data_IF_376387316878
#
_entry.id   IF_376387316878
#
_cell.length_a   1.000
_cell.length_b   1.000
_cell.length_c   1.000
_cell.angle_alpha   90.00
_cell.angle_beta   90.00
_cell.angle_gamma   90.00
#
_symmetry.space_group_name_H-M   'P 1'
#
loop_
_entity.id
_entity.type
_entity.pdbx_description
1 polymer ?
#
# COMPACT_ATOMS: atom_id res chain seq x y z
N UNK A 1 -13.35 -20.51 19.92
CA UNK A 1 -12.95 -19.29 19.50
C UNK A 1 -12.68 -18.08 20.50
N UNK A 2 -11.18 -17.65 19.76
CA UNK A 2 -11.10 -16.26 20.51
C UNK A 2 -11.16 -15.23 20.86
N UNK A 3 -11.50 -14.47 21.81
CA UNK A 3 -12.05 -13.17 22.07
C UNK A 3 -11.46 -12.00 20.31
N UNK A 4 -12.19 -11.21 20.29
CA UNK A 4 -11.35 -10.16 19.53
C UNK A 4 -11.92 -8.77 19.71
N UNK A 5 -11.24 -8.28 19.36
CA UNK A 5 -11.47 -6.24 20.42
C UNK A 5 -11.88 -5.59 18.82
N UNK A 6 -13.38 -5.17 18.82
CA UNK A 6 -13.55 -4.49 17.59
C UNK A 6 -13.32 -2.95 18.08
N UNK A 7 -12.59 -2.21 16.96
CA UNK A 7 -11.98 -1.20 17.24
C UNK A 7 -12.89 0.16 16.48
N UNK A 8 -13.30 0.87 16.85
CA UNK A 8 -13.92 2.11 15.77
C UNK A 8 -13.84 3.73 16.29
N UNK A 9 -12.97 3.75 14.84
CA UNK A 9 -12.38 5.44 15.42
C UNK A 9 -13.51 6.17 15.01
N UNK A 10 -14.37 6.93 15.58
CA UNK A 10 -14.75 7.91 15.52
C UNK A 10 -14.49 9.77 15.52
N UNK A 11 -14.90 10.61 14.40
CA UNK A 11 -14.99 11.52 14.13
C UNK A 11 -16.44 12.59 14.64
N UNK A 12 -16.44 13.39 14.90
CA UNK A 12 -17.56 14.59 15.08
C UNK A 12 -18.46 12.89 14.77
N UNK A 13 -19.64 11.63 15.61
CA UNK A 13 -20.42 11.05 14.77
C UNK A 13 -21.51 11.22 15.02
N UNK A 14 -22.43 10.36 14.25
CA UNK A 14 -24.08 10.71 14.39
C UNK A 14 -24.51 9.82 15.73
N UNK A 15 -25.78 9.90 16.45
CA UNK A 15 -26.68 8.60 16.65
C UNK A 15 -26.02 7.13 16.44
N UNK A 16 -26.28 7.25 15.42
CA UNK A 16 -26.05 5.61 14.39
C UNK A 16 -24.86 5.16 15.40
N UNK A 17 -23.99 5.41 15.78
CA UNK A 17 -22.86 4.79 16.40
C UNK A 17 -23.75 4.12 17.33
N UNK A 18 -24.34 5.08 18.26
CA UNK A 18 -25.26 4.17 19.70
C UNK A 18 -25.66 2.92 18.90
N UNK A 19 -26.55 2.89 18.10
CA UNK A 19 -27.05 2.00 17.42
C UNK A 19 -26.44 0.76 17.28
N UNK A 20 -25.58 1.51 16.17
CA UNK A 20 -24.48 0.35 15.94
C UNK A 20 -23.76 -0.76 17.13
N UNK A 21 -22.93 0.19 18.11
CA UNK A 21 -22.71 -0.54 19.20
C UNK A 21 -23.68 -1.56 20.09
N UNK A 22 -24.83 -1.06 20.64
CA UNK A 22 -25.80 -1.73 20.95
C UNK A 22 -26.18 -2.77 19.77
N UNK A 23 -26.38 -2.51 18.81
CA UNK A 23 -26.79 -4.06 17.76
C UNK A 23 -25.33 -4.96 18.09
N UNK A 24 -24.27 -4.58 17.97
CA UNK A 24 -22.22 -5.97 18.52
C UNK A 24 -22.95 -5.96 19.61
N UNK A 25 -22.90 -5.89 20.81
CA UNK A 25 -23.07 -6.01 22.25
C UNK A 25 -24.49 -6.92 22.34
N UNK A 26 -26.07 -6.60 21.38
CA UNK A 26 -27.07 -7.64 21.67
C UNK A 26 -26.67 -9.10 20.43
N UNK A 27 -25.48 -8.79 19.33
CA UNK A 27 -25.05 -9.95 19.02
C UNK A 27 -24.08 -10.90 19.49
N UNK A 28 -23.45 -10.89 20.83
CA UNK A 28 -22.64 -10.89 21.46
C UNK A 28 -21.25 -10.49 21.32
N UNK A 29 -21.25 -9.24 21.01
CA UNK A 29 -19.81 -8.70 20.96
C UNK A 29 -19.46 -7.70 22.38
N UNK A 30 -18.46 -7.99 22.69
CA UNK A 30 -18.68 -6.97 24.53
C UNK A 30 -17.30 -6.53 24.47
N UNK A 31 -16.08 -6.83 23.56
CA UNK A 31 -15.05 -6.14 23.42
C UNK A 31 -14.67 -5.12 22.19
N UNK A 32 -15.52 -3.92 22.27
CA UNK A 32 -15.57 -3.02 21.41
C UNK A 32 -15.03 -1.42 22.60
N UNK A 33 -14.28 -0.97 21.68
CA UNK A 33 -12.74 -0.19 21.82
C UNK A 33 -13.26 1.17 20.80
N UNK A 34 -13.85 2.35 21.42
CA UNK A 34 -14.39 3.22 20.33
C UNK A 34 -13.37 4.34 20.53
N UNK A 35 -12.59 5.02 19.76
CA UNK A 35 -12.10 6.30 19.59
C UNK A 35 -12.05 7.38 19.12
N UNK A 36 -12.59 8.05 20.30
CA UNK A 36 -12.98 9.58 20.09
C UNK A 36 -11.63 10.59 19.33
N UNK A 37 -11.36 10.52 18.08
CA UNK A 37 -10.24 11.18 17.90
C UNK A 37 -10.72 12.85 17.71
N UNK A 38 -10.85 13.25 18.79
CA UNK A 38 -11.16 14.67 19.26
C UNK A 38 -12.43 15.39 18.69
N UNK A 39 -13.59 14.57 19.05
CA UNK A 39 -14.77 15.27 18.29
C UNK A 39 -15.24 16.45 19.25
N UNK A 40 -15.98 17.34 18.76
CA UNK A 40 -15.86 18.90 19.55
C UNK A 40 -17.05 18.83 20.09
N UNK A 41 -17.25 19.44 21.42
CA UNK A 41 -17.98 19.43 22.08
C UNK A 41 -19.40 18.85 21.98
N UNK A 42 -19.75 18.90 21.17
CA UNK A 42 -21.31 19.17 20.53
C UNK A 42 -21.53 17.58 20.27
N UNK A 43 -20.77 16.64 20.11
CA UNK A 43 -20.64 15.64 19.95
C UNK A 43 -20.61 14.92 21.18
N UNK A 44 -19.82 15.27 22.33
CA UNK A 44 -19.83 14.78 24.06
C UNK A 44 -20.99 13.72 24.24
N UNK A 45 -22.28 13.96 23.87
CA UNK A 45 -23.73 13.91 24.52
C UNK A 45 -23.69 12.29 23.62
N UNK A 46 -23.11 11.85 23.07
CA UNK A 46 -23.13 10.21 22.27
C UNK A 46 -22.43 9.53 22.99
N UNK A 47 -20.88 10.30 23.15
CA UNK A 47 -19.66 9.17 23.74
C UNK A 47 -20.56 9.27 25.20
N UNK A 48 -21.07 9.98 26.12
CA UNK A 48 -21.46 9.69 27.29
C UNK A 48 -22.49 8.55 26.83
N UNK A 49 -23.80 8.88 26.34
CA UNK A 49 -24.30 7.72 26.37
C UNK A 49 -24.14 6.52 25.53
N UNK A 50 -23.18 6.34 25.03
CA UNK A 50 -21.99 4.94 24.49
C UNK A 50 -21.94 4.42 25.84
N UNK A 51 -21.07 4.87 26.58
CA UNK A 51 -20.54 4.10 27.85
C UNK A 51 -21.71 4.08 29.02
N UNK A 52 -22.94 4.73 28.93
CA UNK A 52 -24.26 4.48 30.44
C UNK A 52 -24.24 3.46 29.83
N UNK A 53 -24.70 3.44 28.22
CA UNK A 53 -25.75 2.39 27.99
C UNK A 53 -25.54 1.15 26.62
N UNK A 54 -23.95 0.72 26.69
CA UNK A 54 -23.51 -0.06 25.92
C UNK A 54 -22.07 -0.65 26.70
N UNK A 55 -21.67 -1.95 26.55
CA UNK A 55 -20.71 -2.64 26.70
C UNK A 55 -19.08 -1.55 25.84
N UNK A 56 -19.42 -0.49 25.85
CA UNK A 56 -17.83 -0.04 25.21
C UNK A 56 -17.09 0.49 26.18
N UNK A 57 -15.69 0.66 25.78
CA UNK A 57 -14.84 1.68 26.23
C UNK A 57 -14.68 2.44 25.18
N UNK A 58 -14.57 3.92 25.67
CA UNK A 58 -13.83 5.08 25.03
C UNK A 58 -12.62 5.22 25.57
N UNK A 59 -11.71 5.77 24.25
CA UNK A 59 -10.43 6.00 24.70
C UNK A 59 -10.45 7.52 23.32
N UNK A 60 -9.78 8.35 24.27
CA UNK A 60 -10.00 10.05 23.80
C UNK A 60 -9.14 10.60 23.34
N UNK A 61 -9.04 11.42 22.20
CA UNK A 61 -7.47 12.63 21.71
C UNK A 61 -8.00 13.52 22.01
N UNK A 62 -7.53 14.54 22.74
CA UNK A 62 -7.50 15.58 23.09
C UNK A 62 -7.74 16.62 21.73
N UNK A 63 -7.23 15.95 20.65
CA UNK A 63 -7.74 16.75 18.93
C UNK A 63 -7.77 15.85 18.19
N UNK A 64 -8.71 16.05 17.16
CA UNK A 64 -8.29 15.24 15.78
C UNK A 64 -7.20 15.29 15.52
N UNK A 65 -6.27 14.22 15.48
CA UNK A 65 -5.10 13.61 15.08
C UNK A 65 -4.72 12.88 13.71
N UNK A 66 -6.48 12.17 13.45
CA UNK A 66 -6.39 11.54 11.92
C UNK A 66 -6.94 10.12 12.06
N UNK A 67 -7.66 9.40 11.26
CA UNK A 67 -8.44 8.09 11.41
C UNK A 67 -6.94 7.14 11.59
N UNK A 68 -5.85 7.54 10.74
CA UNK A 68 -4.85 6.75 11.16
C UNK A 68 -4.12 6.62 12.43
N UNK A 69 -3.87 8.10 12.97
CA UNK A 69 -3.45 7.89 14.28
C UNK A 69 -4.38 7.35 15.24
N UNK A 70 -5.79 7.32 14.77
CA UNK A 70 -6.82 6.49 15.93
C UNK A 70 -6.46 5.05 15.65
N UNK A 71 -6.27 4.54 15.00
CA UNK A 71 -6.19 2.94 14.61
C UNK A 71 -4.37 2.50 15.42
N UNK A 72 -3.31 3.56 15.00
CA UNK A 72 -1.93 2.94 15.44
C UNK A 72 -2.63 3.38 16.82
N UNK A 73 -2.69 4.48 17.79
CA UNK A 73 -2.92 4.16 19.32
C UNK A 73 -4.23 2.92 19.62
N UNK A 74 -4.87 2.55 18.91
CA UNK A 74 -5.90 1.68 19.73
C UNK A 74 -4.80 0.45 19.55
N UNK A 75 -4.10 0.41 18.13
CA UNK A 75 -3.07 -1.02 18.02
C UNK A 75 -2.12 -1.43 19.57
N UNK A 76 -1.68 0.34 19.29
CA UNK A 76 -0.69 0.32 20.48
C UNK A 76 -0.90 -0.19 22.09
N UNK A 77 -2.53 0.50 22.29
CA UNK A 77 -3.11 -0.09 24.14
C UNK A 77 -3.32 -1.27 23.63
N UNK A 78 -3.98 -1.90 22.31
CA UNK A 78 -4.11 -3.70 22.43
C UNK A 78 -2.63 -4.02 22.88
N UNK A 79 -1.77 -4.14 22.04
CA UNK A 79 -0.72 -4.75 22.70
C UNK A 79 0.38 -4.44 23.98
N UNK A 80 -0.21 -3.24 24.78
CA UNK A 80 -0.22 -2.93 26.46
C UNK A 80 -1.04 -3.19 27.04
N UNK A 81 -2.18 -3.78 27.04
CA UNK A 81 -3.48 -3.70 27.44
C UNK A 81 -3.94 -5.05 27.19
N UNK A 82 -4.25 -5.72 26.77
CA UNK A 82 -4.65 -6.95 26.21
C UNK A 82 -4.21 -8.18 26.19
N UNK A 83 -4.69 -9.20 26.60
CA UNK A 83 -3.63 -10.68 26.92
C UNK A 83 -3.83 -11.52 25.53
N UNK A 84 -2.64 -11.16 24.86
CA UNK A 84 -2.86 -11.98 23.32
C UNK A 84 -3.24 -12.93 23.48
N UNK A 85 -3.13 -14.52 24.55
CA UNK A 85 -3.27 -15.82 25.06
C UNK A 85 -5.23 -15.69 24.84
N UNK A 86 -5.89 -14.96 25.02
CA UNK A 86 -7.43 -15.12 24.94
C UNK A 86 -7.42 -14.11 23.88
N UNK A 87 -7.24 -13.25 22.97
CA UNK A 87 -7.43 -12.39 22.02
C UNK A 87 -6.99 -13.12 20.44
N UNK A 88 -7.67 -13.35 19.81
CA UNK A 88 -7.19 -13.62 17.85
C UNK A 88 -6.63 -12.21 17.33
N UNK A 89 -7.11 -10.68 17.78
CA UNK A 89 -6.53 -9.90 17.32
C UNK A 89 -7.65 -8.68 16.83
N UNK A 90 -7.35 -8.29 16.37
CA UNK A 90 -8.33 -6.83 16.69
C UNK A 90 -9.30 -6.57 14.91
N UNK A 91 -10.44 -6.27 15.07
CA UNK A 91 -11.30 -6.20 13.43
C UNK A 91 -11.50 -4.63 14.17
N UNK A 92 -11.03 -3.96 13.14
CA UNK A 92 -11.59 -1.98 12.52
C UNK A 92 -12.91 -2.24 11.62
N UNK A 93 -13.97 -1.60 11.92
CA UNK A 93 -15.07 -0.87 11.08
C UNK A 93 -15.20 1.07 11.86
N UNK A 94 -16.23 1.06 11.06
CA UNK A 94 -16.33 2.93 10.43
C UNK A 94 -17.22 2.96 11.71
N UNK A 95 -17.49 3.92 11.40
CA UNK A 95 -18.35 4.58 13.24
C UNK A 95 -19.50 5.28 12.12
N UNK A 96 -19.67 5.16 11.11
CA UNK A 96 -20.81 5.74 10.10
C UNK A 96 -21.88 4.74 10.18
N UNK A 97 -21.91 3.46 10.64
CA UNK A 97 -22.96 2.43 10.39
C UNK A 97 -23.32 1.20 8.95
N UNK A 98 -22.34 1.97 8.04
CA UNK A 98 -22.57 1.34 6.88
C UNK A 98 -21.99 -0.42 6.86
N UNK A 99 -21.48 -1.14 8.26
CA UNK A 99 -20.84 -2.43 8.56
C UNK A 99 -21.79 -3.14 9.33
N UNK A 100 -22.72 -4.15 8.45
CA UNK A 100 -23.79 -4.95 9.07
C UNK A 100 -22.80 -5.78 10.30
N UNK A 101 -23.91 -5.84 11.16
CA UNK A 101 -23.28 -6.97 12.40
C UNK A 101 -22.86 -8.54 11.99
N UNK A 102 -23.68 -8.81 11.21
CA UNK A 102 -23.33 -10.03 10.42
C UNK A 102 -22.17 -10.11 9.75
N UNK A 103 -21.94 -9.03 8.50
CA UNK A 103 -20.39 -8.99 8.61
C UNK A 103 -19.13 -8.91 9.35
N UNK A 104 -19.65 -8.14 10.27
CA UNK A 104 -18.80 -7.78 11.35
C UNK A 104 -17.84 -9.63 12.17
N UNK A 105 -19.28 -10.21 12.77
CA UNK A 105 -19.25 -11.17 12.54
C UNK A 105 -18.08 -12.83 11.68
N UNK A 106 -18.60 -12.43 10.20
CA UNK A 106 -18.05 -12.74 9.83
C UNK A 106 -16.62 -12.90 9.37
N UNK A 107 -15.92 -11.48 9.97
CA UNK A 107 -14.88 -11.26 9.65
C UNK A 107 -14.18 -11.69 11.19
N UNK A 108 -14.80 -11.72 11.98
CA UNK A 108 -14.45 -12.22 13.10
C UNK A 108 -14.19 -13.91 13.19
N UNK A 109 -15.26 -14.62 12.53
CA UNK A 109 -15.40 -16.05 12.61
C UNK A 109 -13.60 -16.18 11.58
N UNK A 110 -13.98 -15.47 10.40
CA UNK A 110 -12.63 -15.84 9.21
C UNK A 110 -11.38 -15.62 9.93
N UNK A 111 -11.29 -14.59 10.99
CA UNK A 111 -9.41 -14.41 11.38
C UNK A 111 -9.10 -15.43 12.63
N UNK A 112 -10.12 -16.31 12.89
CA UNK A 112 -10.14 -16.79 13.79
C UNK A 112 -9.46 -18.14 13.49
N UNK A 113 -10.14 -18.12 12.23
CA UNK A 113 -10.00 -19.36 11.45
C UNK A 113 -8.77 -19.32 10.66
N UNK A 114 -8.15 -17.71 10.14
CA UNK A 114 -6.73 -17.70 9.77
C UNK A 114 -6.10 -16.76 10.50
N UNK A 115 -5.41 -17.43 11.07
CA UNK A 115 -4.67 -16.45 12.24
C UNK A 115 -3.37 -15.83 11.86
N UNK A 116 -3.18 -16.02 10.69
CA UNK A 116 -1.35 -15.42 10.23
C UNK A 116 -1.86 -14.54 8.82
N UNK A 117 -2.99 -14.24 8.51
CA UNK A 117 -3.85 -13.57 7.24
C UNK A 117 -4.46 -12.54 7.87
N UNK A 118 -4.00 -10.81 7.25
CA UNK A 118 -5.13 -9.69 6.98
C UNK A 118 -6.29 -10.30 6.69
N UNK A 119 -7.70 -10.00 7.33
CA UNK A 119 -8.82 -10.27 6.40
C UNK A 119 -9.38 -8.74 6.40
N UNK A 120 -10.10 -9.04 5.24
CA UNK A 120 -10.45 -7.49 4.23
C UNK A 120 -12.21 -8.35 4.13
N UNK A 121 -13.10 -7.35 4.90
CA UNK A 121 -14.18 -7.52 4.29
C UNK A 121 -14.50 -6.26 2.63
N UNK A 122 -14.59 -7.36 2.12
CA UNK A 122 -14.82 -6.13 0.16
C UNK A 122 -15.85 -6.37 0.18
N UNK A 123 -16.44 -5.28 -0.42
CA UNK A 123 -17.74 -4.92 -1.53
C UNK A 123 -17.94 -5.70 -2.04
N UNK A 124 -18.89 -6.47 -2.85
CA UNK A 124 -19.31 -6.34 -4.12
C UNK A 124 -19.75 -5.50 -4.71
N UNK A 125 -18.86 -4.94 -5.75
CA UNK A 125 -18.69 -3.79 -6.31
C UNK A 125 -19.46 -4.18 -8.01
N UNK A 126 -19.63 -5.67 -7.80
CA UNK A 126 -20.29 -6.02 -9.31
C UNK A 126 -21.86 -5.66 -8.99
N UNK A 127 -22.51 -5.74 -8.20
CA UNK A 127 -23.94 -5.41 -7.54
C UNK A 127 -24.36 -4.61 -8.39
N UNK A 128 -25.69 -4.52 -9.09
CA UNK A 128 -26.40 -3.42 -9.22
C UNK A 128 -26.89 -1.90 -8.62
N UNK A 129 -26.77 -2.00 -7.06
CA UNK A 129 -26.61 -1.13 -6.57
C UNK A 129 -25.45 -0.25 -6.49
N UNK A 130 -24.62 -0.61 -6.79
CA UNK A 130 -23.19 0.57 -6.72
C UNK A 130 -23.62 1.72 -7.70
N UNK A 131 -22.82 2.85 -7.19
CA UNK A 131 -23.16 3.88 -7.96
C UNK A 131 -21.46 3.69 -8.68
N UNK A 132 -21.86 4.39 -10.40
CA UNK A 132 -21.05 4.07 -11.34
C UNK A 132 -19.71 4.53 -11.22
N UNK A 133 -19.48 5.71 -10.45
CA UNK A 133 -18.57 6.20 -9.86
C UNK A 133 -17.32 5.53 -9.04
N UNK A 134 -18.08 5.17 -8.13
CA UNK A 134 -17.19 4.01 -7.25
C UNK A 134 -17.27 2.57 -8.24
N UNK A 135 -17.86 2.45 -8.59
CA UNK A 135 -17.33 0.72 -9.38
C UNK A 135 -16.31 1.13 -10.07
N UNK A 136 -16.30 2.36 -11.03
CA UNK A 136 -14.86 2.83 -11.60
C UNK A 136 -13.79 2.79 -11.38
N UNK A 137 -14.04 4.09 -10.22
CA UNK A 137 -12.99 4.12 -8.94
C UNK A 137 -12.16 2.77 -8.27
N UNK A 138 -12.76 1.58 -7.83
CA UNK A 138 -12.22 0.82 -7.48
C UNK A 138 -11.43 -0.17 -8.48
N UNK A 139 -12.35 -0.37 -9.64
CA UNK A 139 -11.94 -1.09 -10.56
C UNK A 139 -10.22 -0.40 -11.48
N UNK A 140 -10.22 0.77 -11.12
CA UNK A 140 -8.81 1.47 -11.42
C UNK A 140 -7.70 1.50 -10.47
N UNK A 141 -8.17 1.54 -9.49
CA UNK A 141 -7.47 1.25 -8.02
C UNK A 141 -6.85 -0.24 -7.95
N UNK A 142 -7.56 -1.39 -8.28
CA UNK A 142 -7.41 -2.75 -8.50
C UNK A 142 -6.60 -2.96 -9.41
N UNK A 143 -6.82 -2.20 -10.61
CA UNK A 143 -5.99 -2.33 -11.75
C UNK A 143 -4.69 -1.56 -11.01
N UNK A 144 -4.24 -0.56 -10.55
CA UNK A 144 -3.31 0.18 -10.57
C UNK A 144 -2.55 -0.50 -8.88
N UNK A 145 -3.14 -1.45 -8.44
CA UNK A 145 -2.62 -2.30 -7.43
C UNK A 145 -1.67 -3.26 -7.73
N UNK A 146 -2.53 -4.17 -9.00
CA UNK A 146 -2.06 -5.50 -9.38
C UNK A 146 -0.93 -5.03 -10.27
N UNK A 147 -0.79 -3.69 -10.82
CA UNK A 147 -0.06 -3.15 -11.99
C UNK A 147 1.30 -2.89 -11.14
N UNK A 148 1.50 -2.44 -9.73
CA UNK A 148 2.05 -1.86 -9.04
C UNK A 148 2.91 -2.93 -8.33
N UNK A 149 2.06 -3.55 -7.40
CA UNK A 149 2.23 -4.27 -6.19
C UNK A 149 1.83 -5.90 -6.59
N UNK A 150 1.24 -5.90 -8.13
CA UNK A 150 1.09 -7.77 -8.18
C UNK A 150 0.23 -8.31 -7.62
N UNK A 151 -0.58 -7.83 -6.42
CA UNK A 151 -1.52 -8.47 -5.92
C UNK A 151 -3.24 -8.08 -5.88
N UNK A 152 -3.89 -8.61 -6.07
CA UNK A 152 -4.87 -8.28 -6.73
C UNK A 152 -6.24 -8.17 -5.58
N UNK A 153 -6.34 -6.57 -4.98
CA UNK A 153 -7.24 -6.68 -3.96
C UNK A 153 -9.17 -5.97 -4.37
N UNK A 154 -9.77 -6.61 -3.91
CA UNK A 154 -11.29 -6.71 -4.81
C UNK A 154 -11.46 -5.04 -3.47
N UNK A 155 -11.68 -4.44 -3.02
CA UNK A 155 -11.50 -3.28 -2.07
C UNK A 155 -10.35 -2.93 -1.45
N UNK A 156 -9.82 -1.83 -1.77
CA UNK A 156 -8.53 -1.23 -1.44
C UNK A 156 -8.77 -0.10 -0.04
N UNK A 157 -10.25 0.31 -0.26
CA UNK A 157 -10.71 0.85 0.67
C UNK A 157 -11.70 0.81 1.90
N UNK A 158 -11.85 -0.80 2.31
CA UNK A 158 -12.82 -0.93 3.42
C UNK A 158 -11.80 -0.94 4.80
N UNK A 159 -13.19 0.11 5.66
CA UNK A 159 -12.44 0.09 6.78
C UNK A 159 -12.66 -1.37 7.80
N UNK A 160 -13.46 -2.01 7.28
CA UNK A 160 -13.96 -3.46 8.09
C UNK A 160 -12.35 -4.74 7.77
N UNK A 161 -12.08 -4.38 8.39
CA UNK A 161 -10.23 -5.25 8.75
C UNK A 161 -10.35 -6.01 9.59
N UNK A 162 -9.82 -7.21 9.49
CA UNK A 162 -9.37 -8.29 10.52
C UNK A 162 -7.85 -8.52 10.81
N UNK A 163 -7.16 -8.09 12.01
CA UNK A 163 -5.22 -8.01 12.57
C UNK A 163 -5.26 -8.91 13.10
N UNK A 164 -4.76 -9.94 12.98
CA UNK A 164 -3.98 -10.97 13.53
C UNK A 164 -3.27 -10.51 15.10
N UNK A 165 -2.77 -10.94 15.53
CA UNK A 165 -2.03 -10.69 16.24
C UNK A 165 -0.59 -10.44 16.31
N UNK A 166 -0.24 -11.12 14.92
CA UNK A 166 1.42 -11.41 14.36
C UNK A 166 1.42 -10.25 13.68
N UNK A 167 0.32 -9.31 13.14
CA UNK A 167 1.37 -8.46 12.28
C UNK A 167 0.76 -7.25 13.06
N UNK A 168 -0.27 -6.94 13.83
CA UNK A 168 -0.23 -5.37 14.52
C UNK A 168 0.79 -5.27 15.18
N UNK A 169 1.55 -5.19 15.64
CA UNK A 169 3.17 -4.39 15.76
C UNK A 169 3.79 -4.05 14.70
N UNK A 170 3.70 -4.74 13.52
CA UNK A 170 3.98 -3.87 12.36
C UNK A 170 2.86 -2.90 11.95
N UNK A 171 1.66 -3.23 12.29
CA UNK A 171 0.65 -1.48 12.15
C UNK A 171 1.02 -0.48 12.89
N UNK A 172 1.78 -0.51 13.83
CA UNK A 172 2.35 0.39 14.83
C UNK A 172 3.11 0.91 14.47
N UNK A 173 4.32 0.53 13.79
CA UNK A 173 5.22 1.26 13.05
C UNK A 173 5.35 2.10 11.58
N UNK A 174 3.55 1.47 11.01
CA UNK A 174 3.56 2.36 9.79
C UNK A 174 3.11 3.49 9.74
N UNK A 175 3.95 4.34 8.76
CA UNK A 175 3.47 6.33 8.40
C UNK A 175 2.16 6.40 8.65
N UNK A 176 1.83 7.60 8.64
CA UNK A 176 0.95 8.04 8.23
C UNK A 176 -0.59 8.69 9.10
N UNK A 177 -1.09 9.43 9.32
CA UNK A 177 -1.84 9.83 10.63
C UNK A 177 -3.51 9.74 10.01
N UNK A 178 -3.77 9.77 8.63
CA UNK A 178 -5.13 9.50 7.68
C UNK A 178 -5.55 8.47 7.08
N UNK A 179 -6.34 8.72 5.90
CA UNK A 179 -7.04 8.05 5.47
C UNK A 179 -5.88 7.27 4.70
N UNK A 180 -4.94 7.98 4.35
CA UNK A 180 -3.56 7.29 3.32
C UNK A 180 -2.47 5.89 4.27
N UNK A 181 -3.24 6.05 5.71
CA UNK A 181 -2.34 5.03 6.72
C UNK A 181 -2.67 3.53 6.10
N UNK A 182 -4.13 3.52 5.95
CA UNK A 182 -5.24 2.12 5.11
C UNK A 182 -4.26 1.65 4.03
N UNK A 183 -3.95 2.81 3.27
CA UNK A 183 -3.72 2.67 2.21
C UNK A 183 -2.26 1.92 2.71
N UNK A 184 -1.06 2.47 2.91
CA UNK A 184 0.16 2.37 3.69
C UNK A 184 -0.03 0.91 4.43
N UNK A 185 -0.79 0.42 4.74
CA UNK A 185 -1.03 -1.07 5.79
C UNK A 185 -1.15 -2.20 4.54
N UNK A 186 -2.00 -1.56 3.58
CA UNK A 186 -2.09 -3.14 2.79
C UNK A 186 -0.62 -2.91 1.69
N UNK A 187 0.20 -2.05 1.78
CA UNK A 187 1.40 -1.58 1.08
C UNK A 187 2.38 -3.05 1.55
N UNK A 188 2.56 -2.06 3.25
CA UNK A 188 3.07 -3.34 4.35
C UNK A 188 3.31 -5.10 4.51
N UNK A 189 1.53 -4.75 4.22
CA UNK A 189 0.93 -6.38 3.85
C UNK A 189 2.02 -7.27 3.14
N UNK A 190 1.54 -6.66 2.03
CA UNK A 190 1.71 -7.00 1.15
C UNK A 190 3.73 -7.28 0.89
N UNK A 191 4.32 -6.28 1.41
CA UNK A 191 6.02 -5.96 1.38
C UNK A 191 6.25 -7.24 2.17
N UNK A 192 5.59 -7.71 3.47
CA UNK A 192 6.17 -8.26 4.40
C UNK A 192 5.81 -9.34 3.81
N UNK A 193 4.71 -10.27 2.40
CA UNK A 193 4.09 -11.28 2.21
C UNK A 193 3.26 -12.13 3.76
N UNK A 194 2.77 -11.00 4.18
CA UNK A 194 1.36 -11.68 4.75
C UNK A 194 0.14 -11.96 3.95
N UNK A 195 -0.26 -13.18 4.52
CA UNK A 195 -1.80 -13.74 3.33
C UNK A 195 -2.65 -12.47 3.44
N UNK A 196 -3.43 -12.35 2.87
CA UNK A 196 -4.40 -11.71 2.76
C UNK A 196 -5.94 -12.44 2.25
N UNK A 197 -7.03 -12.72 3.10
CA UNK A 197 -7.73 -13.24 2.93
C UNK A 197 -9.02 -12.10 2.63
N UNK A 198 -10.22 -12.30 1.85
CA UNK A 198 -11.26 -11.54 1.59
C UNK A 198 -12.50 -12.12 2.08
N UNK A 199 -13.12 -11.53 2.56
CA UNK A 199 -15.04 -12.03 3.12
C UNK A 199 -15.71 -11.23 1.97
N UNK A 200 -16.44 -11.44 1.76
CA UNK A 200 -17.56 -10.14 0.91
C UNK A 200 -18.90 -9.69 2.00
N UNK A 201 -19.11 -8.78 1.77
CA UNK A 201 -19.63 -8.14 2.82
C UNK A 201 -20.75 -6.82 1.95
N UNK A 202 -22.23 -6.75 2.57
CA UNK A 202 -22.73 -5.98 2.36
C UNK A 202 -22.92 -4.83 2.42
N UNK A 203 -22.72 -3.96 2.45
CA UNK A 203 -22.76 -2.44 2.65
C UNK A 203 -23.80 -1.89 2.30
N UNK A 204 -24.69 -0.86 3.50
CA UNK A 204 -25.62 -0.06 4.02
C UNK A 204 -25.43 1.14 3.36
N UNK A 205 -25.93 1.69 2.35
CA UNK A 205 -25.89 3.14 1.65
C UNK A 205 -26.46 4.01 2.50
N UNK A 206 -26.93 4.27 3.46
CA UNK A 206 -27.45 5.66 3.64
C UNK A 206 -27.70 7.03 3.06
N UNK A 207 -28.35 7.54 2.41
CA UNK A 207 -28.38 9.03 1.71
C UNK A 207 -27.49 9.39 1.34
N UNK A 208 -27.05 8.35 -0.01
CA UNK A 208 -26.06 9.19 -0.91
C UNK A 208 -24.60 9.29 -0.54
N UNK A 209 -24.30 9.15 0.78
CA UNK A 209 -23.04 9.19 1.06
C UNK A 209 -23.09 10.83 1.90
N UNK A 210 -24.19 10.93 2.37
CA UNK A 210 -24.15 12.57 2.61
C UNK A 210 -22.91 12.42 4.11
N UNK A 211 -22.89 11.23 4.76
CA UNK A 211 -21.66 12.19 6.25
C UNK A 211 -20.88 11.60 6.13
N UNK A 212 -19.98 11.46 4.68
CA UNK A 212 -18.55 10.84 4.73
C UNK A 212 -18.04 12.07 4.87
N UNK A 213 -16.71 12.16 5.73
CA UNK A 213 -15.46 12.88 6.10
C UNK A 213 -14.70 12.54 5.49
N UNK A 214 -14.99 11.49 4.41
CA UNK A 214 -13.71 11.70 2.76
C UNK A 214 -13.90 12.89 1.89
N UNK A 215 -12.93 13.75 1.92
CA UNK A 215 -12.81 14.48 0.37
C UNK A 215 -12.32 13.53 -0.80
N UNK A 216 -13.42 13.49 -1.59
CA UNK A 216 -12.99 12.42 -2.79
C UNK A 216 -12.13 13.08 -3.51
N UNK A 217 -11.60 14.49 -3.80
CA UNK A 217 -10.18 14.93 -4.26
C UNK A 217 -9.34 14.84 -3.55
N UNK A 218 -9.02 15.54 -2.98
CA UNK A 218 -8.14 15.20 -1.25
C UNK A 218 -7.73 14.12 -1.10
N UNK A 219 -8.23 13.34 -0.61
CA UNK A 219 -8.02 12.10 -0.07
C UNK A 219 -7.51 10.85 -0.69
N UNK A 220 -8.45 10.96 -2.18
CA UNK A 220 -7.91 10.53 -3.14
C UNK A 220 -6.42 10.74 -3.55
N UNK A 221 -6.18 12.08 -3.52
CA UNK A 221 -4.61 12.92 -4.50
C UNK A 221 -3.47 12.18 -3.51
N UNK A 222 -3.87 11.78 -2.05
CA UNK A 222 -3.09 11.26 -0.99
C UNK A 222 -3.44 9.73 -0.90
N UNK A 223 -3.99 9.39 -1.39
CA UNK A 223 -3.83 7.61 -1.67
C UNK A 223 -2.87 7.23 -3.02
N UNK A 224 -3.33 8.04 -3.75
CA UNK A 224 -2.52 7.66 -5.14
C UNK A 224 -1.49 8.33 -4.74
N UNK A 225 -0.62 9.23 -4.40
CA UNK A 225 0.46 9.52 -3.92
C UNK A 225 1.60 8.71 -3.22
N UNK A 226 0.73 7.74 -2.28
CA UNK A 226 0.93 6.29 -1.22
C UNK A 226 0.94 5.57 -2.32
N UNK A 227 0.14 5.17 -3.18
CA UNK A 227 0.77 3.98 -4.74
C UNK A 227 1.51 4.31 -5.80
N UNK A 228 1.45 5.37 -5.98
CA UNK A 228 2.70 5.74 -6.81
C UNK A 228 3.81 6.31 -6.56
N UNK A 229 4.08 6.55 -4.94
CA UNK A 229 5.35 6.98 -3.95
C UNK A 229 6.46 6.17 -4.89
N UNK A 230 6.55 4.93 -4.72
CA UNK A 230 7.77 4.13 -4.77
C UNK A 230 7.62 3.99 -5.99
N UNK A 231 6.73 3.42 -7.40
CA UNK A 231 7.27 4.01 -8.44
C UNK A 231 7.75 5.08 -8.88
N UNK A 232 7.03 6.67 -8.83
CA UNK A 232 7.67 7.61 -8.92
C UNK A 232 9.20 7.62 -8.36
N UNK A 233 9.68 7.48 -7.04
CA UNK A 233 11.15 7.13 -7.07
C UNK A 233 11.94 6.13 -7.90
N UNK A 234 11.41 5.11 -8.38
CA UNK A 234 11.85 4.45 -9.56
C UNK A 234 11.95 5.13 -10.61
N UNK A 235 11.43 5.26 -11.07
CA UNK A 235 11.35 6.50 -12.12
C UNK A 235 12.61 7.85 -12.35
N UNK A 236 12.24 8.52 -10.97
CA UNK A 236 13.31 9.49 -10.63
C UNK A 236 14.93 9.04 -10.42
N UNK A 237 15.19 7.76 -10.08
CA UNK A 237 16.55 6.65 -9.78
C UNK A 237 16.87 6.67 -10.90
N UNK A 238 15.82 5.80 -12.08
CA UNK A 238 16.85 5.59 -13.38
C UNK A 238 16.73 6.69 -14.58
N UNK A 239 16.38 8.19 -14.12
CA UNK A 239 16.39 9.50 -15.20
C UNK A 239 17.81 10.11 -14.52
N UNK A 240 17.78 9.64 -13.02
CA UNK A 240 19.44 11.02 -12.33
C UNK A 240 20.36 9.54 -12.62
N UNK A 241 20.03 8.61 -12.87
CA UNK A 241 21.16 7.50 -13.62
C UNK A 241 21.51 7.35 -14.67
N UNK A 242 20.45 7.78 -15.58
CA UNK A 242 20.69 8.34 -17.22
C UNK A 242 21.47 10.00 -17.36
N UNK A 243 21.06 10.66 -16.27
CA UNK A 243 22.02 11.71 -16.87
C UNK A 243 23.02 11.52 -15.68
N UNK A 244 23.47 10.58 -14.88
CA UNK A 244 24.94 10.65 -14.31
C UNK A 244 26.17 9.59 -15.57
N UNK A 245 25.08 8.72 -16.20
CA UNK A 245 25.89 7.86 -17.23
C UNK A 245 26.29 9.09 -18.44
N UNK A 246 25.67 9.69 -19.18
CA UNK A 246 25.89 11.15 -19.85
C UNK A 246 26.91 11.69 -19.70
N UNK A 247 27.13 12.15 -18.19
CA UNK A 247 27.66 13.06 -17.74
C UNK A 247 29.02 12.60 -17.22
N UNK A 248 29.40 11.37 -17.05
CA UNK A 248 30.21 10.82 -17.14
C UNK A 248 31.41 10.38 -17.96
N UNK A 249 30.14 9.96 -19.24
CA UNK A 249 30.68 9.76 -20.42
C UNK A 249 30.73 10.69 -21.59
N UNK A 250 30.47 11.94 -21.46
CA UNK A 250 31.21 12.98 -21.26
C UNK A 250 32.67 13.67 -20.95
N UNK A 251 32.59 13.31 -19.74
CA UNK A 251 33.82 13.91 -18.81
C UNK A 251 34.25 13.22 -19.54
N UNK A 252 34.93 11.53 -19.53
CA UNK A 252 35.76 11.07 -19.99
C UNK A 252 36.09 11.60 -21.51
N UNK A 253 35.24 11.40 -22.41
CA UNK A 253 35.55 11.43 -23.44
C UNK A 253 36.17 13.25 -23.52
N UNK A 254 35.81 13.85 -22.91
CA UNK A 254 36.53 15.71 -22.82
C UNK A 254 37.82 15.40 -22.67
N UNK A 255 38.21 14.67 -20.69
CA UNK A 255 39.53 14.43 -20.90
C UNK A 255 40.33 13.98 -21.64
N UNK A 256 39.67 12.49 -21.69
CA UNK A 256 41.25 12.01 -22.69
C UNK A 256 41.62 12.27 -23.91
N UNK A 257 40.31 13.53 -25.11
CA UNK A 257 40.99 14.03 -26.06
C UNK A 257 41.92 15.07 -25.27
N UNK A 258 42.00 16.09 -24.07
CA UNK A 258 42.67 16.79 -23.56
C UNK A 258 44.09 15.99 -23.45
N UNK A 259 44.13 14.38 -22.69
CA UNK A 259 45.70 13.91 -22.74
C UNK A 259 46.16 13.66 -24.14
N UNK A 260 45.58 14.12 -24.93
CA UNK A 260 45.86 13.56 -26.30
C UNK A 260 45.32 12.32 -27.22
N UNK A 261 44.31 11.60 -26.94
CA UNK A 261 44.46 10.46 -27.32
C UNK A 261 42.81 11.01 -28.48
N UNK A 262 42.90 10.14 -29.59
CA UNK A 262 42.69 10.91 -30.85
C UNK A 262 40.92 10.32 -30.47
N UNK A 263 40.05 10.85 -31.04
CA UNK A 263 38.60 10.37 -31.81
C UNK A 263 38.74 8.81 -32.21
N UNK A 264 37.97 7.69 -31.37
CA UNK A 264 38.27 6.47 -32.19
C UNK A 264 37.51 5.63 -31.12
N UNK A 265 36.89 4.45 -31.99
CA UNK A 265 36.03 3.07 -31.49
C UNK A 265 36.56 3.12 -30.15
N UNK A 266 37.77 2.90 -29.53
CA UNK A 266 38.27 2.10 -28.34
C UNK A 266 38.19 3.47 -27.21
N UNK A 267 38.13 4.61 -27.39
CA UNK A 267 38.08 5.92 -26.77
C UNK A 267 36.64 5.47 -26.17
N UNK A 268 35.19 5.63 -27.50
CA UNK A 268 34.46 5.41 -26.92
C UNK A 268 33.66 4.21 -26.45
N UNK A 269 34.37 3.02 -26.38
CA UNK A 269 34.10 1.97 -25.85
C UNK A 269 34.29 2.27 -24.32
N UNK A 270 35.72 2.24 -24.63
CA UNK A 270 36.45 2.77 -22.44
C UNK A 270 35.42 3.38 -21.91
N UNK A 271 34.88 4.81 -22.48
CA UNK A 271 33.96 5.36 -21.70
C UNK A 271 32.67 5.08 -21.65
N UNK A 272 31.98 4.40 -22.45
CA UNK A 272 30.65 3.88 -22.34
C UNK A 272 31.03 2.98 -21.53
N UNK A 273 31.56 1.92 -21.38
CA UNK A 273 31.93 1.02 -20.06
C UNK A 273 31.91 1.56 -19.37
N UNK A 274 33.23 2.33 -18.64
CA UNK A 274 33.05 3.01 -17.60
C UNK A 274 31.79 3.90 -16.68
N UNK A 275 31.40 4.68 -17.68
CA UNK A 275 30.11 5.37 -17.40
C UNK A 275 29.17 4.45 -17.10
N UNK A 276 29.01 3.17 -17.73
CA UNK A 276 27.35 1.94 -17.22
C UNK A 276 27.71 1.71 -16.05
N UNK A 277 29.14 1.13 -15.72
CA UNK A 277 29.49 1.02 -14.27
C UNK A 277 29.39 1.93 -12.87
N UNK A 278 29.33 2.96 -13.42
CA UNK A 278 28.75 4.01 -12.27
C UNK A 278 27.89 4.56 -12.58
N UNK A 279 27.03 4.42 -13.20
CA UNK A 279 25.67 4.91 -13.05
C UNK A 279 25.04 3.72 -12.80
N UNK A 280 25.60 2.57 -13.29
CA UNK A 280 24.21 1.20 -13.07
C UNK A 280 24.60 1.12 -11.40
N UNK A 281 25.50 1.21 -10.97
CA UNK A 281 25.80 0.80 -9.60
C UNK A 281 25.36 1.74 -8.90
N UNK A 282 25.04 3.17 -9.19
CA UNK A 282 24.61 4.07 -8.34
C UNK A 282 22.98 4.07 -8.54
N UNK A 283 22.37 3.96 -9.43
CA UNK A 283 21.03 2.88 -9.80
C UNK A 283 20.72 1.90 -8.85
N UNK A 284 21.84 0.85 -8.69
CA UNK A 284 21.40 -0.54 -7.68
C UNK A 284 21.37 0.54 -6.21
N UNK A 285 22.19 1.74 -5.73
CA UNK A 285 21.86 1.62 -4.33
C UNK A 285 20.99 2.65 -4.00
N UNK A 286 20.79 3.20 -5.07
CA UNK A 286 19.34 4.49 -4.72
C UNK A 286 18.09 3.45 -5.01
N UNK A 287 18.11 2.60 -5.70
CA UNK A 287 16.95 1.53 -5.86
C UNK A 287 17.25 0.80 -4.25
N UNK A 288 17.93 0.22 -3.93
CA UNK A 288 18.09 -0.18 -2.73
C UNK A 288 17.99 -0.28 -1.66
N UNK A 289 18.24 1.44 -1.20
CA UNK A 289 18.47 2.11 -0.07
C UNK A 289 17.11 3.36 -0.06
N UNK A 290 16.51 3.47 -0.96
CA UNK A 290 15.74 4.77 -0.80
C UNK A 290 14.14 4.50 -1.86
N UNK A 291 14.45 3.85 -2.46
CA UNK A 291 13.13 3.04 -3.66
C UNK A 291 12.35 1.61 -3.45
N UNK A 292 13.18 1.08 -2.38
CA UNK A 292 12.19 -0.44 -1.82
C UNK A 292 13.06 -0.59 -0.79
N UNK A 293 13.71 0.07 0.10
CA UNK A 293 14.48 0.12 1.09
C UNK A 293 14.76 -1.67 1.83
N UNK A 294 15.52 -1.85 0.73
CA UNK A 294 15.83 -3.64 0.76
C UNK A 294 16.52 -4.11 1.60
N UNK A 295 16.99 -5.33 1.48
CA UNK A 295 17.73 -6.05 2.21
C UNK A 295 19.07 -5.44 2.65
N UNK A 296 19.42 -5.77 3.92
CA UNK A 296 21.04 -5.10 3.90
C UNK A 296 21.95 -6.37 3.74
N UNK A 297 21.76 -7.57 3.45
CA UNK A 297 22.89 -8.28 2.12
C UNK A 297 23.16 -7.38 0.68
N UNK A 298 24.11 -6.94 0.63
CA UNK A 298 24.07 -6.34 -0.59
C UNK A 298 24.80 -6.54 -1.70
N UNK A 299 25.69 -7.92 -1.30
CA UNK A 299 25.79 -8.69 -1.81
C UNK A 299 25.48 -9.41 -3.20
N UNK A 300 24.15 -10.59 -2.91
CA UNK A 300 23.25 -11.14 -2.79
C UNK A 300 22.48 -10.37 -3.89
N UNK A 301 21.99 -9.37 -3.47
CA UNK A 301 20.98 -8.44 -4.14
C UNK A 301 21.63 -7.37 -5.45
N UNK A 302 22.83 -7.78 -5.08
CA UNK A 302 23.64 -6.61 -6.63
C UNK A 302 23.89 -7.89 -7.53
N UNK A 303 24.12 -9.27 -7.21
CA UNK A 303 23.99 -10.23 -8.32
C UNK A 303 22.80 -10.44 -8.93
N UNK A 304 21.94 -10.55 -8.34
CA UNK A 304 20.08 -10.50 -8.71
C UNK A 304 20.10 -9.19 -9.77
N UNK A 305 20.26 -8.17 -9.14
CA UNK A 305 20.32 -7.09 -10.44
C UNK A 305 20.88 -6.94 -11.26
N UNK A 306 22.35 -7.39 -12.06
CA UNK A 306 22.76 -7.75 -12.97
C UNK A 306 22.43 -8.70 -13.74
N UNK A 307 22.12 -9.55 -13.04
CA UNK A 307 21.54 -10.81 -13.80
C UNK A 307 19.64 -10.12 -14.55
N UNK A 308 19.03 -9.33 -14.06
CA UNK A 308 18.17 -8.60 -14.28
C UNK A 308 18.12 -8.04 -15.29
N UNK A 309 19.20 -7.06 -15.53
CA UNK A 309 19.69 -5.74 -16.31
C UNK A 309 20.29 -6.44 -17.99
N UNK A 310 21.06 -8.02 -17.42
CA UNK A 310 21.09 -8.52 -18.37
C UNK A 310 19.97 -8.88 -19.18
N UNK A 311 18.99 -9.87 -18.53
CA UNK A 311 17.79 -10.49 -19.21
C UNK A 311 17.00 -9.01 -19.59
N UNK A 312 16.66 -8.03 -19.42
CA UNK A 312 16.46 -7.08 -19.80
C UNK A 312 16.89 -6.74 -21.19
N UNK A 313 18.13 -6.98 -21.02
CA UNK A 313 19.04 -6.03 -22.07
C UNK A 313 18.70 -7.40 -23.68
N UNK A 314 18.41 -8.60 -23.31
CA UNK A 314 18.49 -9.65 -24.10
C UNK A 314 16.69 -9.24 -24.79
N UNK A 315 16.05 -9.64 -23.51
CA UNK A 315 14.36 -9.01 -24.17
C UNK A 315 14.48 -8.14 -24.91
N UNK A 316 14.57 -7.20 -24.53
CA UNK A 316 14.56 -5.69 -25.19
C UNK A 316 15.32 -6.09 -26.92
N UNK A 317 16.04 -6.33 -27.55
CA UNK A 317 16.52 -7.19 -28.24
C UNK A 317 16.06 -7.58 -29.19
N UNK A 318 15.30 -9.13 -28.04
CA UNK A 318 14.53 -9.44 -29.28
C UNK A 318 13.24 -9.42 -29.43
N UNK A 319 12.83 -8.74 -28.76
CA UNK A 319 11.46 -7.91 -28.80
C UNK A 319 11.08 -6.93 -29.86
N UNK A 320 11.93 -5.87 -30.12
CA UNK A 320 12.26 -5.28 -30.74
C UNK A 320 12.17 -5.79 -32.47
N UNK A 321 13.65 -6.81 -32.58
CA UNK A 321 13.47 -7.16 -33.80
C UNK A 321 12.25 -8.10 -34.16
N UNK A 322 11.44 -8.97 -33.22
CA UNK A 322 10.57 -9.47 -33.69
C UNK A 322 9.33 -9.32 -34.29
N UNK A 323 9.00 -7.63 -33.51
CA UNK A 323 8.22 -6.92 -33.56
C UNK A 323 8.40 -5.65 -34.96
N UNK A 324 9.62 -5.76 -35.25
CA UNK A 324 10.22 -5.09 -36.24
C UNK A 324 9.82 -5.78 -37.70
N UNK A 325 10.02 -7.06 -37.35
CA UNK A 325 10.12 -7.77 -38.68
C UNK A 325 8.65 -8.61 -39.25
N UNK A 326 7.71 -7.97 -38.02
CA UNK A 326 6.33 -8.60 -38.26
C UNK A 326 5.16 -7.26 -38.56
N UNK A 327 5.73 -6.10 -38.54
CA UNK A 327 5.19 -5.01 -38.93
C UNK A 327 5.55 -4.01 -39.40
N UNK A 328 7.45 -4.01 -39.67
CA UNK A 328 7.97 -3.20 -40.67
C UNK A 328 7.73 -1.77 -40.19
N UNK A 329 7.32 -1.35 -39.01
CA UNK A 329 7.26 -0.28 -38.26
C UNK A 329 8.53 0.92 -38.13
N UNK A 330 8.15 1.82 -37.47
CA UNK A 330 9.54 2.84 -36.91
C UNK A 330 10.49 1.27 -35.66
N UNK A 331 11.76 1.64 -35.64
CA UNK A 331 12.63 0.77 -34.88
C UNK A 331 11.92 1.77 -33.49
N UNK A 332 12.21 3.30 -33.64
CA UNK A 332 12.54 3.31 -32.17
C UNK A 332 10.50 3.51 -31.67
N UNK A 333 9.78 3.75 -32.67
CA UNK A 333 8.82 3.95 -31.61
C UNK A 333 8.51 2.35 -31.00
N UNK A 334 8.97 1.04 -31.73
CA UNK A 334 9.11 -0.15 -31.02
C UNK A 334 9.61 -0.28 -29.98
N UNK A 335 10.79 0.35 -29.88
CA UNK A 335 11.81 0.25 -28.84
C UNK A 335 11.44 0.93 -27.97
N UNK A 336 10.60 2.40 -27.91
CA UNK A 336 10.04 2.97 -26.52
C UNK A 336 9.05 1.99 -26.20
N UNK A 337 8.21 1.56 -26.98
CA UNK A 337 7.10 0.88 -26.34
C UNK A 337 7.54 -0.61 -25.70
N UNK A 338 8.44 -1.32 -26.11
CA UNK A 338 8.83 -2.50 -25.29
C UNK A 338 9.95 -2.21 -24.59
N UNK A 339 10.32 -1.11 -24.40
CA UNK A 339 11.46 -0.85 -22.98
C UNK A 339 10.86 -0.25 -22.18
N UNK A 340 9.06 0.51 -22.36
CA UNK A 340 8.49 1.13 -21.44
C UNK A 340 7.30 -0.13 -20.53
N UNK A 341 7.33 -1.60 -21.59
CA UNK A 341 7.03 -2.39 -20.66
C UNK A 341 7.86 -3.30 -20.03
N UNK A 342 9.26 -3.07 -20.62
CA UNK A 342 9.90 -3.93 -20.02
C UNK A 342 10.74 -3.05 -18.38
N UNK A 343 10.44 -2.02 -18.51
CA UNK A 343 10.56 -1.05 -17.39
C UNK A 343 9.45 -1.10 -16.15
N UNK A 344 8.00 -1.52 -16.65
CA UNK A 344 7.28 -1.72 -15.58
C UNK A 344 7.31 -3.02 -14.67
N UNK A 345 7.75 -4.08 -15.95
CA UNK A 345 7.99 -5.33 -15.71
C UNK A 345 9.25 -5.30 -14.69
N UNK A 346 10.24 -4.52 -14.71
CA UNK A 346 11.73 -4.53 -14.35
C UNK A 346 11.02 -4.00 -12.95
N UNK A 347 10.47 -2.98 -12.48
CA UNK A 347 9.91 -2.61 -11.67
C UNK A 347 9.43 -3.39 -10.09
N UNK A 348 8.52 -4.57 -11.23
CA UNK A 348 7.64 -5.34 -10.23
C UNK A 348 9.00 -6.45 -9.67
N UNK A 349 9.90 -7.09 -10.46
CA UNK A 349 11.09 -7.80 -10.62
C UNK A 349 11.86 -7.44 -9.34
N UNK A 350 12.58 -6.27 -9.44
CA UNK A 350 13.22 -5.28 -8.50
C UNK A 350 12.82 -5.76 -7.08
N UNK A 351 11.43 -5.24 -7.01
CA UNK A 351 10.53 -5.48 -5.76
C UNK A 351 10.41 -6.39 -5.20
N UNK A 352 10.05 -7.73 -6.07
CA UNK A 352 9.85 -8.44 -5.24
C UNK A 352 10.86 -9.40 -5.12
N UNK A 353 12.26 -10.00 -5.66
CA UNK A 353 12.96 -10.48 -6.25
C UNK A 353 14.04 -10.04 -6.15
N UNK A 354 14.66 -8.99 -6.13
CA UNK A 354 15.84 -8.38 -6.30
C UNK A 354 15.95 -7.91 -4.81
N UNK A 355 15.17 -6.69 -4.74
CA UNK A 355 15.36 -5.80 -3.31
C UNK A 355 14.18 -6.04 -2.30
N UNK A 356 13.95 -7.51 -2.19
CA UNK A 356 12.56 -8.73 -1.28
C UNK A 356 13.35 -8.12 0.17
N UNK A 357 12.41 -7.43 1.02
CA UNK A 357 12.39 -7.46 2.11
C UNK A 357 12.52 -8.71 2.99
N UNK A 358 13.41 -9.08 4.01
CA UNK A 358 13.41 -10.90 4.67
C UNK A 358 12.72 -10.35 6.13
N UNK A 359 11.65 -10.99 6.23
CA UNK A 359 10.89 -11.43 7.75
C UNK A 359 11.25 -10.80 9.06
#
# INVERSE_FOLDING_TARGET
MKKTLIVIPALNPTELLIEYVRNLNRAGVKDILVIDDGSSDKFQPIFRELEASTECKIFKHAKNLGKGRALKNAFNHYLTSYDLNEFAGIITADSDGQHRVEDVLNVVSKLNDCPDSLILGCRDFDSDNVPPKSKFGNKLTKFVFKLLYGTSITDTQTGLRGFPNSIIPLMVDIDGERFEYETKMLIEVIDHKVAIDEVTIETIYFDNNAETHFNPIKDSLRIYKVIFSSFFKFLLSSVSSFIIDISIFQLLIFSMLQFGFERGTVLIWCATIVARIFSSYYNFIVNKDIVFNGEKKTEKTLYKYYILAVVQLCLSAIFVNSIWNLTQGSETVIKVLVDGMLFLVSYQIQRRWVFKREK
#
